data_IF_291461519590
#
_entry.id   IF_291461519590
#
_cell.length_a   1.000
_cell.length_b   1.000
_cell.length_c   1.000
_cell.angle_alpha   90.00
_cell.angle_beta   90.00
_cell.angle_gamma   90.00
#
_symmetry.space_group_name_H-M   'P 1'
#
loop_
_entity.id
_entity.type
_entity.pdbx_description
1 polymer ?
#
# COMPACT_ATOMS: atom_id res chain seq x y z
N UNK A 1 32.93 -6.98 50.79
CA UNK A 1 32.67 -7.68 49.74
C UNK A 1 32.65 -7.13 48.60
N UNK A 2 33.71 -7.07 47.74
CA UNK A 2 33.91 -6.32 46.12
C UNK A 2 33.38 -7.17 45.08
N UNK A 3 33.11 -5.92 44.15
CA UNK A 3 32.57 -6.38 42.73
C UNK A 3 34.15 -6.88 41.98
N UNK A 4 34.00 -7.64 41.40
CA UNK A 4 34.91 -7.14 40.55
C UNK A 4 35.05 -6.27 39.02
N UNK A 5 35.88 -5.67 38.93
CA UNK A 5 35.90 -4.76 37.91
C UNK A 5 36.59 -5.59 36.95
N UNK A 6 36.73 -5.66 35.69
CA UNK A 6 37.01 -5.97 34.06
C UNK A 6 36.80 -4.70 33.39
N UNK A 7 37.98 -3.68 33.08
CA UNK A 7 38.49 -2.80 32.07
C UNK A 7 38.60 -3.47 31.14
N UNK A 8 37.46 -3.04 30.32
CA UNK A 8 37.52 -3.53 28.62
C UNK A 8 37.67 -1.83 28.25
N UNK A 9 38.80 -1.70 27.74
CA UNK A 9 39.52 -0.66 26.98
C UNK A 9 38.11 0.07 25.68
N UNK A 10 37.85 1.16 25.78
CA UNK A 10 37.11 1.83 24.84
C UNK A 10 37.62 2.47 23.77
N UNK A 11 37.60 1.31 22.41
CA UNK A 11 38.10 2.34 21.89
C UNK A 11 36.99 3.16 21.03
N UNK A 12 37.58 4.56 20.73
CA UNK A 12 36.53 5.21 19.84
C UNK A 12 36.25 4.15 18.28
N UNK A 13 34.75 4.25 18.15
CA UNK A 13 34.73 4.49 16.41
C UNK A 13 34.88 5.41 15.84
N UNK A 14 35.43 5.34 14.22
CA UNK A 14 35.98 6.40 13.94
C UNK A 14 34.31 6.94 13.03
N UNK A 15 34.53 8.25 12.94
CA UNK A 15 33.00 8.88 12.53
C UNK A 15 33.14 8.28 11.08
N UNK A 16 31.92 7.98 10.32
CA UNK A 16 31.19 7.97 8.94
C UNK A 16 31.27 8.86 8.72
N UNK A 17 32.55 9.33 7.34
CA UNK A 17 32.62 10.68 6.48
C UNK A 17 31.35 10.68 5.94
N UNK A 18 30.91 11.96 5.21
CA UNK A 18 29.84 12.19 4.62
C UNK A 18 30.77 12.01 3.28
N UNK A 19 29.50 10.90 2.65
CA UNK A 19 29.50 11.14 0.98
C UNK A 19 27.42 10.55 1.17
N UNK A 20 26.73 11.45 0.58
CA UNK A 20 25.03 11.03 0.34
C UNK A 20 25.21 11.01 -1.16
N UNK A 21 25.16 9.58 -1.71
CA UNK A 21 25.14 9.12 -3.58
C UNK A 21 23.32 8.45 -2.84
N UNK A 22 22.29 8.89 -3.38
CA UNK A 22 21.02 8.21 -3.93
C UNK A 22 20.95 6.87 -3.80
N UNK A 23 19.97 6.64 -3.49
CA UNK A 23 19.34 4.47 -3.47
C UNK A 23 18.63 4.54 -5.16
N UNK A 24 18.87 5.37 -5.98
CA UNK A 24 18.03 4.64 -7.12
C UNK A 24 18.57 4.22 -8.47
N UNK A 25 19.70 3.05 -8.57
CA UNK A 25 19.99 2.49 -9.62
C UNK A 25 19.74 1.35 -9.70
N UNK A 26 19.22 0.58 -9.68
CA UNK A 26 19.10 -1.48 -9.56
C UNK A 26 17.43 -2.26 -9.76
N UNK A 27 17.10 -1.37 -10.94
CA UNK A 27 15.82 -2.34 -11.14
C UNK A 27 15.81 -2.15 -12.75
N UNK A 28 15.86 -3.04 -13.89
CA UNK A 28 15.91 -2.91 -15.21
C UNK A 28 15.76 -4.34 -15.25
N UNK A 29 14.58 -5.10 -15.76
CA UNK A 29 14.77 -5.82 -16.76
C UNK A 29 13.53 -6.93 -17.05
N UNK A 30 11.92 -6.68 -17.44
CA UNK A 30 11.28 -7.41 -17.96
C UNK A 30 10.65 -6.76 -19.48
N UNK A 31 10.46 -8.28 -20.64
CA UNK A 31 9.94 -7.74 -21.41
C UNK A 31 8.46 -6.73 -22.46
N UNK A 32 8.46 -6.22 -22.71
CA UNK A 32 6.80 -5.55 -23.64
C UNK A 32 6.58 -6.74 -24.55
N UNK A 33 5.22 -7.59 -24.33
CA UNK A 33 4.42 -8.07 -25.37
C UNK A 33 3.17 -6.73 -26.26
N UNK A 34 3.56 -6.56 -27.25
CA UNK A 34 2.98 -6.09 -28.54
C UNK A 34 1.36 -6.39 -28.79
N UNK A 35 0.37 -5.70 -28.39
CA UNK A 35 -0.90 -6.14 -29.37
C UNK A 35 -1.36 -4.88 -30.47
N UNK A 36 -1.15 -5.61 -31.86
CA UNK A 36 -1.34 -4.43 -32.89
C UNK A 36 -2.78 -4.69 -33.27
N UNK A 37 -3.45 -3.42 -33.16
CA UNK A 37 -5.29 -3.45 -33.72
C UNK A 37 -5.17 -2.95 -35.31
N UNK A 38 -6.01 -3.53 -36.00
CA UNK A 38 -5.89 -3.21 -37.34
C UNK A 38 -7.30 -2.55 -37.21
N UNK A 39 -8.19 -1.92 -38.00
CA UNK A 39 -9.15 -0.35 -38.45
C UNK A 39 -9.04 -1.11 -39.65
N UNK A 40 -10.20 -1.90 -39.84
CA UNK A 40 -11.07 -1.67 -41.70
C UNK A 40 -11.70 -0.69 -41.91
N UNK A 41 -11.63 0.21 -42.43
CA UNK A 41 -12.42 1.47 -42.64
C UNK A 41 -12.85 1.21 -44.02
N UNK A 42 -13.92 0.87 -44.10
CA UNK A 42 -14.68 1.37 -45.78
C UNK A 42 -15.95 2.35 -45.57
N UNK A 43 -15.41 3.34 -46.47
CA UNK A 43 -16.44 4.33 -46.78
C UNK A 43 -17.05 3.80 -47.79
N UNK A 44 -18.81 4.36 -47.81
CA UNK A 44 -19.39 4.50 -48.77
C UNK A 44 -20.69 5.83 -48.42
N UNK A 45 -20.14 7.18 -49.00
CA UNK A 45 -21.28 8.17 -49.07
C UNK A 45 -22.28 7.83 -49.78
N UNK A 46 -23.91 7.60 -49.27
CA UNK A 46 -24.94 8.83 -49.96
C UNK A 46 -25.58 9.42 -49.15
N UNK A 47 -25.60 10.54 -48.87
CA UNK A 47 -26.47 11.63 -47.91
C UNK A 47 -27.91 11.20 -47.63
N UNK A 48 -28.42 11.26 -46.54
CA UNK A 48 -29.93 11.34 -45.78
C UNK A 48 -29.39 11.80 -44.68
N UNK A 49 -30.52 13.14 -44.20
CA UNK A 49 -30.13 13.85 -43.07
C UNK A 49 -30.91 12.51 -41.98
N UNK A 50 -29.89 12.19 -41.39
CA UNK A 50 -30.62 10.75 -40.00
C UNK A 50 -30.83 11.97 -39.08
N UNK A 51 -32.14 12.12 -38.38
CA UNK A 51 -32.18 13.06 -37.25
C UNK A 51 -31.95 11.25 -36.41
N UNK A 52 -30.91 11.20 -35.65
CA UNK A 52 -30.76 10.40 -34.50
C UNK A 52 -30.96 10.60 -33.08
N UNK A 53 -32.02 9.82 -33.11
CA UNK A 53 -32.62 9.82 -31.72
C UNK A 53 -32.23 9.27 -30.88
N UNK A 54 -31.24 9.74 -29.97
CA UNK A 54 -30.29 8.74 -29.04
C UNK A 54 -31.20 8.19 -27.90
N UNK A 55 -31.85 6.82 -28.12
CA UNK A 55 -32.20 6.54 -27.01
C UNK A 55 -31.10 6.33 -25.81
N UNK A 56 -30.48 7.03 -24.80
CA UNK A 56 -29.92 6.36 -23.94
C UNK A 56 -30.50 5.10 -23.41
N UNK A 57 -30.23 4.19 -23.88
CA UNK A 57 -30.16 2.65 -22.60
C UNK A 57 -29.69 2.56 -22.07
N UNK A 58 -29.43 3.02 -20.67
CA UNK A 58 -29.21 2.64 -19.53
C UNK A 58 -28.64 0.87 -19.40
N UNK A 59 -27.85 0.48 -20.47
CA UNK A 59 -27.57 -1.01 -19.68
C UNK A 59 -26.61 -0.93 -18.59
N UNK A 60 -26.86 -0.98 -17.30
CA UNK A 60 -26.03 -1.22 -16.39
C UNK A 60 -24.88 -2.38 -17.16
N UNK A 61 -24.45 -2.29 -17.59
CA UNK A 61 -23.19 -3.89 -17.86
C UNK A 61 -22.79 -4.37 -16.18
N UNK A 62 -23.86 -5.13 -16.22
CA UNK A 62 -23.39 -6.31 -14.98
C UNK A 62 -22.22 -6.66 -15.45
N UNK A 63 -21.03 -6.72 -14.83
CA UNK A 63 -19.73 -6.94 -15.14
C UNK A 63 -20.03 -8.83 -14.77
N UNK A 64 -20.44 -9.44 -15.95
CA UNK A 64 -19.85 -10.80 -16.34
C UNK A 64 -18.67 -10.90 -16.38
N UNK A 65 -17.62 -11.06 -15.53
CA UNK A 65 -16.47 -12.13 -15.40
C UNK A 65 -17.06 -13.28 -15.25
N UNK A 66 -16.38 -14.24 -16.06
CA UNK A 66 -16.68 -15.62 -15.88
C UNK A 66 -16.44 -15.95 -14.06
N UNK A 67 -17.76 -16.15 -13.80
CA UNK A 67 -18.02 -16.91 -12.25
C UNK A 67 -17.30 -18.35 -12.48
N UNK A 68 -16.11 -17.98 -11.11
CA UNK A 68 -15.96 -19.22 -11.26
C UNK A 68 -14.53 -19.48 -9.92
N UNK A 69 -14.71 -18.28 -9.13
CA UNK A 69 -13.90 -18.70 -7.70
C UNK A 69 -15.26 -18.23 -6.47
N UNK A 70 -15.81 -19.98 -6.29
CA UNK A 70 -16.72 -19.60 -5.07
C UNK A 70 -15.89 -20.19 -3.83
N UNK A 71 -16.30 -19.59 -2.75
CA UNK A 71 -15.87 -19.43 -1.32
C UNK A 71 -15.72 -21.11 -1.28
N UNK A 72 -16.49 -22.01 -1.18
CA UNK A 72 -16.69 -23.18 -1.46
C UNK A 72 -15.57 -24.06 -2.27
N UNK A 73 -14.84 -23.73 -3.63
CA UNK A 73 -13.66 -24.36 -4.04
C UNK A 73 -12.41 -24.83 -3.37
N UNK A 74 -12.38 -23.79 -1.73
CA UNK A 74 -11.13 -23.98 -1.12
C UNK A 74 -11.37 -24.87 0.38
N UNK A 75 -10.79 -26.16 0.60
CA UNK A 75 -10.57 -26.04 2.00
C UNK A 75 -10.77 -25.18 2.68
N UNK A 76 -10.75 -25.61 4.18
CA UNK A 76 -9.83 -25.10 5.58
C UNK A 76 -8.60 -25.75 5.58
N UNK A 77 -7.44 -24.72 5.35
CA UNK A 77 -6.69 -25.22 5.86
C UNK A 77 -6.37 -26.46 6.65
N UNK A 78 -5.30 -27.29 6.65
CA UNK A 78 -4.88 -28.16 7.58
C UNK A 78 -4.07 -27.76 8.88
N UNK A 79 -3.52 -29.01 9.58
CA UNK A 79 -2.86 -28.57 10.80
C UNK A 79 -1.64 -28.23 10.67
N UNK A 80 -0.70 -28.32 9.27
CA UNK A 80 0.43 -27.78 8.90
C UNK A 80 0.39 -27.42 7.62
N UNK A 81 0.62 -26.09 7.30
CA UNK A 81 0.83 -25.41 5.83
C UNK A 81 1.96 -25.97 5.24
N UNK A 82 1.82 -26.16 3.86
CA UNK A 82 2.74 -26.43 2.99
C UNK A 82 3.13 -25.69 1.75
N UNK A 83 4.31 -25.51 0.97
CA UNK A 83 4.17 -24.77 -0.24
C UNK A 83 3.62 -25.07 -1.13
N UNK A 84 2.80 -24.08 -1.55
CA UNK A 84 1.23 -24.31 -2.62
C UNK A 84 0.30 -24.39 -2.12
N UNK A 85 0.18 -24.67 -1.04
CA UNK A 85 -1.07 -24.62 -0.22
C UNK A 85 -2.20 -23.34 -0.68
N UNK A 86 -3.80 -23.65 -0.45
CA UNK A 86 -4.51 -22.44 -1.07
C UNK A 86 -5.51 -22.94 -0.13
N UNK A 87 -5.76 -22.20 0.67
CA UNK A 87 -6.68 -22.63 2.02
C UNK A 87 -7.25 -21.73 2.82
N UNK A 88 -8.36 -21.91 3.33
CA UNK A 88 -9.01 -20.95 3.94
C UNK A 88 -7.95 -21.22 5.49
N UNK A 89 -7.76 -19.46 5.80
CA UNK A 89 -7.01 -20.03 7.42
C UNK A 89 -7.50 -18.50 8.58
N UNK A 90 -7.34 -19.09 10.15
CA UNK A 90 -7.39 -17.79 10.45
C UNK A 90 -7.08 -16.38 10.67
N UNK A 91 -7.38 -15.50 10.35
CA UNK A 91 -6.79 -14.41 10.15
C UNK A 91 -5.88 -13.91 11.32
N UNK A 92 -6.14 -14.25 12.69
CA UNK A 92 -5.28 -14.33 14.13
C UNK A 92 -4.04 -15.05 14.28
N UNK A 93 -4.40 -15.75 13.02
CA UNK A 93 -2.68 -16.51 13.30
C UNK A 93 -2.07 -16.45 11.94
N UNK A 94 -2.51 -15.22 11.42
CA UNK A 94 -1.69 -14.42 10.37
C UNK A 94 -0.57 -13.42 10.93
N UNK A 95 0.79 -13.71 10.46
CA UNK A 95 1.77 -12.64 11.19
C UNK A 95 2.04 -11.30 10.13
N UNK A 96 1.80 -10.16 10.76
CA UNK A 96 1.95 -8.75 10.32
C UNK A 96 3.79 -8.86 9.30
N UNK A 97 3.68 -8.24 8.52
CA UNK A 97 5.03 -8.00 7.40
C UNK A 97 5.72 -6.21 7.77
N UNK A 98 4.82 -5.67 8.14
CA UNK A 98 4.62 -3.83 8.59
C UNK A 98 4.25 -3.75 10.11
N UNK A 99 4.47 -2.67 10.02
CA UNK A 99 4.18 -2.35 11.86
C UNK A 99 2.66 -1.39 11.35
N UNK A 100 2.60 -1.01 10.31
CA UNK A 100 1.02 -0.21 10.66
C UNK A 100 0.13 -0.31 9.23
N UNK A 101 -0.82 0.22 9.27
CA UNK A 101 -1.89 0.39 8.13
C UNK A 101 -2.51 2.12 8.81
N UNK A 102 -3.29 2.05 7.32
CA UNK A 102 -4.17 3.84 7.15
C UNK A 102 -5.42 2.91 8.14
N UNK A 103 -5.86 3.26 9.09
CA UNK A 103 -7.39 3.32 9.98
C UNK A 103 -8.31 3.92 8.68
N UNK A 104 -7.95 5.35 8.32
CA UNK A 104 -9.26 5.50 7.61
C UNK A 104 -9.44 4.63 6.17
N UNK A 105 -7.91 4.26 5.52
CA UNK A 105 -8.30 3.43 4.34
C UNK A 105 -9.33 2.13 5.08
N UNK A 106 -8.80 1.53 6.22
CA UNK A 106 -9.71 0.49 6.61
C UNK A 106 -11.32 0.83 7.18
N UNK A 107 -11.45 2.24 7.72
CA UNK A 107 -12.55 2.42 7.63
C UNK A 107 -13.55 2.97 6.46
N UNK A 108 -13.15 3.61 5.03
CA UNK A 108 -13.36 3.44 3.78
C UNK A 108 -14.07 2.44 3.55
N UNK A 109 -12.82 1.32 3.41
CA UNK A 109 -13.31 -0.55 3.07
C UNK A 109 -13.97 -0.77 3.84
N UNK A 110 -14.82 -0.82 5.39
CA UNK A 110 -15.76 -1.41 5.57
C UNK A 110 -16.95 -1.05 5.34
N UNK A 111 -17.14 0.27 4.80
CA UNK A 111 -18.42 0.95 4.19
C UNK A 111 -18.24 0.38 2.83
N UNK A 112 -17.45 -0.34 2.18
CA UNK A 112 -17.45 -0.76 0.74
C UNK A 112 -18.23 -2.36 0.88
N UNK A 113 -17.29 -2.83 2.30
CA UNK A 113 -17.97 -4.49 2.48
C UNK A 113 -18.86 -4.05 3.38
N UNK A 114 -19.42 -3.63 4.05
CA UNK A 114 -20.71 -3.48 4.69
C UNK A 114 -22.42 -3.62 3.59
N UNK A 115 -21.69 -3.10 2.21
CA UNK A 115 -22.97 -2.80 1.17
C UNK A 115 -23.22 -4.59 1.11
N UNK A 116 -22.29 -5.04 1.12
CA UNK A 116 -21.92 -6.96 0.35
C UNK A 116 -23.00 -7.82 0.96
N UNK A 117 -23.79 -8.52 0.89
CA UNK A 117 -24.32 -9.55 1.12
C UNK A 117 -23.45 -10.38 1.41
N UNK A 118 -23.54 -11.60 2.22
CA UNK A 118 -22.87 -12.59 2.46
C UNK A 118 -22.02 -13.58 1.16
N UNK A 119 -22.76 -14.11 0.70
CA UNK A 119 -22.68 -14.18 -0.71
C UNK A 119 -21.66 -13.38 -1.85
N UNK A 120 -21.47 -12.02 -2.02
CA UNK A 120 -20.61 -11.45 -2.28
C UNK A 120 -19.54 -11.32 -1.46
N UNK A 121 -19.40 -10.98 -0.34
CA UNK A 121 -18.28 -10.86 0.50
C UNK A 121 -17.69 -12.37 0.45
N UNK A 122 -18.22 -13.32 0.34
CA UNK A 122 -17.36 -14.40 0.17
C UNK A 122 -16.65 -14.47 -0.96
N UNK A 123 -17.37 -13.82 -1.93
CA UNK A 123 -17.03 -14.32 -3.38
C UNK A 123 -15.74 -12.79 -3.29
N UNK A 124 -15.80 -11.98 -2.21
CA UNK A 124 -14.89 -10.58 -2.57
C UNK A 124 -13.39 -11.58 -2.12
N UNK A 125 -13.90 -12.28 -0.74
CA UNK A 125 -12.94 -12.47 -0.46
C UNK A 125 -11.61 -13.61 -0.83
N UNK A 126 -12.60 -14.51 -1.84
CA UNK A 126 -11.99 -15.70 -2.85
C UNK A 126 -11.20 -14.85 -3.65
N UNK A 127 -11.49 -13.97 -4.18
CA UNK A 127 -10.39 -13.19 -4.76
C UNK A 127 -9.30 -11.92 -3.90
N UNK A 128 -9.38 -11.99 -2.90
CA UNK A 128 -8.33 -11.55 -2.17
C UNK A 128 -7.16 -12.20 -1.27
N UNK A 129 -6.84 -12.92 -2.26
CA UNK A 129 -6.08 -14.33 -1.81
C UNK A 129 -4.86 -13.28 -0.97
N UNK A 130 -4.18 -13.65 0.28
CA UNK A 130 -3.48 -13.54 0.95
C UNK A 130 -2.13 -14.53 0.83
N UNK A 131 -1.00 -13.68 -0.07
CA UNK A 131 0.22 -14.47 -0.17
C UNK A 131 1.19 -14.53 1.21
N UNK A 132 1.46 -15.57 1.32
CA UNK A 132 2.01 -16.01 3.11
C UNK A 132 3.33 -16.68 2.57
N UNK A 133 4.34 -16.83 3.48
CA UNK A 133 5.70 -17.03 3.64
C UNK A 133 5.44 -17.86 4.94
N UNK A 134 5.93 -19.53 5.22
CA UNK A 134 6.23 -20.02 6.12
C UNK A 134 7.64 -19.27 7.19
N UNK A 135 8.03 -18.85 7.97
CA UNK A 135 8.55 -18.34 8.82
C UNK A 135 9.05 -20.02 9.66
N UNK A 136 10.55 -19.32 11.13
CA UNK A 136 10.57 -20.70 11.83
C UNK A 136 9.18 -20.75 12.45
N UNK A 137 9.43 -22.24 12.94
CA UNK A 137 7.97 -23.08 13.56
C UNK A 137 6.64 -22.84 12.88
N UNK A 138 7.15 -23.04 10.88
CA UNK A 138 5.82 -22.84 10.70
C UNK A 138 5.23 -21.97 10.43
N UNK A 139 5.41 -20.69 11.24
CA UNK A 139 4.62 -19.22 11.21
C UNK A 139 4.22 -18.54 10.10
N UNK A 140 2.86 -18.81 9.63
CA UNK A 140 3.16 -17.99 8.22
C UNK A 140 2.98 -16.23 7.99
N UNK A 141 3.96 -15.74 7.85
CA UNK A 141 4.08 -14.03 7.15
C UNK A 141 3.55 -13.60 6.14
N UNK A 142 2.72 -12.65 6.21
CA UNK A 142 1.61 -12.41 5.62
C UNK A 142 2.44 -10.81 4.60
N UNK A 143 2.83 -11.30 3.39
CA UNK A 143 3.07 -10.41 2.43
C UNK A 143 2.10 -9.40 1.92
N UNK A 144 0.91 -9.23 2.00
CA UNK A 144 0.42 -8.30 1.28
C UNK A 144 -1.31 -8.56 2.00
N UNK A 145 -2.47 -7.28 1.39
CA UNK A 145 -3.81 -7.60 2.21
C UNK A 145 -3.69 -7.48 4.03
N UNK A 146 -2.60 -6.65 4.25
CA UNK A 146 -3.31 -5.92 5.74
C UNK A 146 -4.27 -4.97 6.03
N UNK A 147 -4.44 -4.21 5.29
CA UNK A 147 -5.31 -3.47 5.22
C UNK A 147 -7.08 -4.49 5.13
N UNK A 148 -6.83 -5.29 3.66
CA UNK A 148 -8.52 -6.30 3.75
C UNK A 148 -8.67 -7.03 5.62
N UNK A 149 -7.53 -7.58 5.17
CA UNK A 149 -7.10 -8.58 6.42
C UNK A 149 -7.67 -8.16 8.23
N UNK A 150 -7.16 -6.67 8.32
CA UNK A 150 -7.62 -5.49 9.45
C UNK A 150 -8.99 -5.17 9.05
N UNK A 151 -9.66 -5.22 8.23
CA UNK A 151 -11.25 -4.52 8.15
C UNK A 151 -11.94 -6.11 8.16
N UNK A 152 -11.68 -7.06 7.74
CA UNK A 152 -12.41 -8.18 7.77
C UNK A 152 -12.66 -8.51 9.07
N UNK A 153 -11.42 -8.87 10.00
CA UNK A 153 -11.07 -8.66 11.52
C UNK A 153 -11.54 -7.84 11.89
N UNK A 154 -11.83 -6.58 12.37
CA UNK A 154 -12.00 -5.78 13.48
C UNK A 154 -14.00 -5.30 13.24
N UNK A 155 -14.26 -5.81 12.37
CA UNK A 155 -15.98 -5.45 11.50
C UNK A 155 -16.61 -6.81 11.85
N UNK A 156 -15.90 -7.56 12.23
CA UNK A 156 -16.78 -8.76 12.67
C UNK A 156 -17.42 -9.63 11.39
N UNK A 157 -16.56 -9.65 9.77
CA UNK A 157 -17.43 -10.01 8.76
C UNK A 157 -16.79 -11.26 8.15
N UNK A 158 -15.61 -11.67 8.68
CA UNK A 158 -14.83 -12.98 8.74
C UNK A 158 -14.21 -13.13 9.77
N UNK A 159 -13.73 -14.35 10.23
CA UNK A 159 -12.72 -14.93 11.00
C UNK A 159 -11.66 -15.74 10.06
N UNK A 160 -11.63 -15.57 8.92
CA UNK A 160 -10.64 -16.51 7.61
C UNK A 160 -10.31 -15.34 6.32
N UNK A 161 -9.08 -15.59 6.21
CA UNK A 161 -8.65 -15.33 4.74
C UNK A 161 -8.10 -16.51 3.84
N UNK A 162 -8.49 -16.62 2.53
CA UNK A 162 -7.85 -17.20 1.72
C UNK A 162 -6.45 -16.86 1.62
N UNK A 163 -5.57 -18.03 2.24
CA UNK A 163 -4.01 -17.74 2.21
C UNK A 163 -3.52 -18.73 0.69
N UNK A 164 -2.60 -17.98 0.17
CA UNK A 164 -1.03 -18.93 -0.77
C UNK A 164 -0.28 -19.12 -0.11
N UNK A 165 0.65 -20.34 0.11
CA UNK A 165 2.14 -20.44 0.85
C UNK A 165 3.07 -20.14 -0.48
N UNK A 166 3.16 -18.65 -0.23
CA UNK A 166 4.64 -18.57 -1.86
C UNK A 166 5.65 -19.27 -1.47
N UNK A 167 6.53 -19.20 -0.24
CA UNK A 167 7.59 -19.72 0.35
C UNK A 167 7.62 -20.68 1.20
N UNK A 168 8.31 -21.85 1.53
CA UNK A 168 8.74 -22.04 3.16
C UNK A 168 10.10 -21.94 3.28
N UNK A 169 10.47 -21.33 4.19
CA UNK A 169 11.46 -21.12 4.72
C UNK A 169 11.68 -21.16 6.39
N UNK A 170 10.73 -22.43 7.04
CA UNK A 170 10.65 -22.82 7.97
C UNK A 170 11.55 -23.16 8.84
N UNK A 171 12.28 -23.78 7.88
CA UNK A 171 14.03 -24.25 7.97
C UNK A 171 14.61 -23.32 8.78
N UNK A 172 14.45 -22.24 8.59
CA UNK A 172 16.00 -21.47 8.52
C UNK A 172 15.37 -20.89 9.56
N UNK A 173 16.92 -20.35 10.44
CA UNK A 173 16.98 -19.32 11.80
C UNK A 173 16.15 -18.19 11.76
N UNK A 174 15.35 -17.84 12.46
CA UNK A 174 14.77 -16.77 12.48
C UNK A 174 15.79 -15.63 12.12
N UNK A 175 17.11 -15.33 12.06
CA UNK A 175 18.27 -14.00 11.33
C UNK A 175 18.18 -14.24 10.07
N UNK A 176 18.60 -15.74 9.42
CA UNK A 176 18.30 -15.79 8.44
C UNK A 176 16.71 -15.40 7.40
N UNK A 177 15.77 -16.14 7.73
CA UNK A 177 14.46 -15.98 7.56
C UNK A 177 14.63 -14.56 7.49
N UNK A 178 14.29 -13.13 8.29
CA UNK A 178 14.37 -11.90 8.14
C UNK A 178 15.40 -11.47 7.63
N UNK A 179 16.60 -11.58 7.26
CA UNK A 179 17.54 -11.08 6.06
C UNK A 179 17.18 -11.56 4.71
N UNK A 180 16.12 -12.55 4.57
CA UNK A 180 15.60 -12.79 2.99
C UNK A 180 14.53 -12.19 3.24
N UNK A 181 13.50 -11.87 3.96
CA UNK A 181 12.43 -10.80 3.86
C UNK A 181 12.64 -9.82 3.48
N UNK A 182 14.21 -8.99 3.72
CA UNK A 182 14.67 -7.88 3.80
C UNK A 182 15.45 -8.15 2.16
N UNK A 183 16.01 -8.87 1.97
CA UNK A 183 16.96 -9.24 0.63
C UNK A 183 15.55 -9.03 -0.68
N UNK A 184 14.53 -9.78 0.01
CA UNK A 184 13.25 -9.79 -0.92
C UNK A 184 11.92 -8.69 -0.99
N UNK A 185 12.22 -7.92 -0.21
CA UNK A 185 11.42 -6.52 -0.08
C UNK A 185 10.42 -7.22 0.44
N UNK A 186 9.82 -8.25 1.46
CA UNK A 186 8.95 -8.66 1.60
C UNK A 186 8.42 -8.42 3.13
N UNK A 187 9.03 -7.09 3.56
CA UNK A 187 8.99 -6.39 4.93
C UNK A 187 8.92 -5.34 4.60
N UNK A 188 8.16 -4.35 5.19
CA UNK A 188 8.28 -2.77 5.88
C UNK A 188 8.39 -2.43 7.41
N UNK A 189 9.79 -1.77 7.21
CA UNK A 189 10.41 -2.08 8.82
C UNK A 189 10.10 -0.59 9.34
N UNK A 190 9.38 0.24 8.93
CA UNK A 190 9.16 1.81 9.52
C UNK A 190 7.62 1.88 10.31
N UNK A 191 8.20 2.06 11.59
CA UNK A 191 7.33 2.57 12.72
C UNK A 191 6.77 4.06 11.88
N UNK A 192 5.50 4.08 12.70
CA UNK A 192 4.93 5.49 12.14
C UNK A 192 5.49 6.71 13.05
N UNK A 193 5.65 6.59 14.16
CA UNK A 193 5.93 6.82 15.30
C UNK A 193 7.55 7.54 15.35
N UNK A 194 8.23 6.57 14.53
CA UNK A 194 9.68 6.58 14.35
C UNK A 194 9.96 7.19 13.15
N UNK A 195 11.56 7.78 12.97
CA UNK A 195 12.32 8.17 11.76
C UNK A 195 12.70 7.51 10.83
N UNK A 196 13.08 6.23 11.86
CA UNK A 196 14.12 4.96 11.10
C UNK A 196 13.78 3.49 11.22
N UNK A 197 14.07 2.50 10.25
CA UNK A 197 13.32 1.15 10.69
C UNK A 197 13.72 0.63 11.78
N UNK A 198 12.57 0.07 11.94
CA UNK A 198 12.58 -0.49 13.55
C UNK A 198 12.87 -2.26 13.17
N UNK A 199 13.72 -3.06 14.04
CA UNK A 199 13.77 -4.28 14.28
C UNK A 199 12.70 -5.22 13.38
N UNK A 200 12.51 -6.10 13.07
CA UNK A 200 11.61 -7.47 12.85
C UNK A 200 11.07 -7.58 13.38
N UNK A 201 11.68 -8.10 14.76
CA UNK A 201 10.60 -8.72 16.06
C UNK A 201 10.10 -7.72 16.44
N UNK A 202 9.94 -6.42 16.93
CA UNK A 202 8.47 -5.08 16.94
C UNK A 202 7.80 -5.38 16.32
N UNK A 203 7.57 -6.07 14.84
CA UNK A 203 6.41 -6.05 14.30
C UNK A 203 5.36 -6.68 15.15
N UNK A 204 4.06 -6.34 15.57
CA UNK A 204 2.74 -6.81 15.93
C UNK A 204 2.63 -8.28 15.52
N UNK A 205 2.66 -8.94 16.46
CA UNK A 205 2.52 -10.89 15.98
C UNK A 205 1.36 -11.20 15.68
N UNK A 206 -0.04 -10.17 15.67
CA UNK A 206 -1.00 -10.17 14.76
C UNK A 206 -1.58 -8.74 14.15
N UNK A 207 -1.84 -9.45 13.16
CA UNK A 207 -3.46 -8.45 12.80
C UNK A 207 -4.14 -7.34 13.35
N UNK A 208 -4.04 -7.45 14.41
CA UNK A 208 -4.92 -6.77 15.51
C UNK A 208 -4.10 -5.49 16.02
N UNK A 209 -3.08 -6.09 16.00
CA UNK A 209 -2.02 -5.00 16.60
C UNK A 209 -1.11 -4.00 15.66
N UNK A 210 -1.53 -4.27 14.81
CA UNK A 210 -1.46 -2.78 13.61
C UNK A 210 -1.48 -1.91 13.88
N UNK A 211 -0.24 -0.80 13.89
CA UNK A 211 -0.94 0.40 14.01
C UNK A 211 -1.55 1.75 13.46
N UNK A 212 -1.82 2.61 13.73
CA UNK A 212 -2.54 3.56 12.98
C UNK A 212 -1.32 4.24 11.92
N UNK A 213 -1.09 4.49 10.14
CA UNK A 213 -0.35 5.72 9.77
C UNK A 213 -1.57 6.50 9.21
N UNK A 214 -1.52 7.82 9.48
CA UNK A 214 -2.81 8.65 8.95
C UNK A 214 -1.85 9.09 7.88
N UNK A 215 -0.95 8.88 7.68
CA UNK A 215 -0.32 9.25 6.34
C UNK A 215 -0.09 8.54 5.24
N UNK A 216 -0.15 6.82 5.72
CA UNK A 216 -0.73 6.08 5.01
C UNK A 216 -1.83 5.93 4.03
N UNK A 217 -2.83 6.39 5.06
CA UNK A 217 -4.50 6.98 4.78
C UNK A 217 -4.38 8.15 3.92
N UNK A 218 -3.48 9.27 4.33
CA UNK A 218 -3.36 10.23 3.25
C UNK A 218 -3.12 9.75 1.77
N UNK A 219 -1.86 8.81 1.93
CA UNK A 219 -1.57 8.94 0.53
C UNK A 219 -2.29 7.52 -0.41
N UNK A 220 -3.02 6.72 0.02
CA UNK A 220 -4.25 6.41 -0.49
C UNK A 220 -4.97 7.26 -0.90
N UNK A 221 -5.95 8.14 -0.07
CA UNK A 221 -6.69 9.15 -0.88
C UNK A 221 -5.65 9.92 -1.77
N UNK A 222 -4.77 10.38 -1.83
CA UNK A 222 -4.11 11.26 -2.73
C UNK A 222 -4.11 10.15 -4.22
N UNK A 223 -3.50 8.82 -4.03
CA UNK A 223 -3.60 8.01 -5.18
C UNK A 223 -5.33 8.21 -5.69
N UNK A 224 -6.08 7.98 -5.23
CA UNK A 224 -7.24 7.71 -5.85
C UNK A 224 -7.90 9.07 -6.28
N UNK A 225 -7.05 10.21 -5.83
CA UNK A 225 -7.53 11.79 -6.66
C UNK A 225 -6.63 11.76 -7.82
N UNK A 226 -5.75 10.99 -8.46
CA UNK A 226 -4.66 11.10 -9.31
C UNK A 226 -3.46 11.71 -9.03
N UNK A 227 -3.15 12.12 -7.88
CA UNK A 227 -2.07 12.57 -7.60
C UNK A 227 -0.20 11.82 -8.23
N UNK A 228 -0.72 10.47 -7.98
CA UNK A 228 0.64 9.68 -8.45
C UNK A 228 -0.18 8.10 -9.09
N UNK A 229 0.56 7.36 -9.88
CA UNK A 229 -0.40 6.56 -10.38
C UNK A 229 -0.06 4.58 -9.55
N UNK A 230 -0.34 3.70 -9.82
CA UNK A 230 -0.12 2.68 -9.44
C UNK A 230 1.20 2.00 -10.66
N UNK A 231 2.16 1.77 -9.85
CA UNK A 231 3.06 1.01 -10.21
C UNK A 231 3.29 -0.41 -10.23
N UNK A 232 2.76 -0.78 -9.32
CA UNK A 232 3.05 -2.58 -8.99
C UNK A 232 3.99 -2.38 -8.16
N UNK A 233 4.66 -1.68 -7.44
CA UNK A 233 6.01 -1.59 -6.99
C UNK A 233 5.52 -1.63 -4.99
N UNK A 234 5.67 -2.65 -4.59
CA UNK A 234 5.67 -2.38 -2.84
C UNK A 234 5.59 -1.48 -2.28
N UNK A 235 4.60 -1.12 -1.09
CA UNK A 235 4.95 -0.40 -0.43
C UNK A 235 5.16 0.95 -1.34
N UNK A 236 4.07 1.14 -2.02
CA UNK A 236 4.30 2.72 -3.30
C UNK A 236 3.05 3.72 -2.38
N UNK A 237 2.45 3.10 -1.52
CA UNK A 237 1.84 4.64 -0.56
C UNK A 237 2.48 5.14 0.47
N UNK A 238 3.10 4.04 0.77
CA UNK A 238 4.29 4.33 2.17
C UNK A 238 5.77 5.05 1.69
N UNK A 239 5.60 5.35 0.05
CA UNK A 239 7.00 6.08 0.00
C UNK A 239 6.32 7.49 -0.26
N UNK A 240 4.74 7.78 -0.89
CA UNK A 240 3.97 9.13 -0.69
C UNK A 240 3.97 9.16 1.19
N UNK A 241 3.45 8.20 1.79
CA UNK A 241 3.69 8.62 3.38
C UNK A 241 4.62 9.36 3.53
N UNK A 242 5.86 8.46 3.32
CA UNK A 242 6.75 9.56 4.03
C UNK A 242 7.04 10.71 3.29
N UNK A 243 6.99 10.37 2.00
CA UNK A 243 7.36 12.16 1.32
C UNK A 243 6.20 13.15 2.18
N UNK A 244 5.33 13.29 1.84
CA UNK A 244 3.93 13.92 3.12
C UNK A 244 4.45 14.10 3.97
N UNK A 245 4.83 13.32 5.17
CA UNK A 245 5.29 13.60 6.56
C UNK A 245 6.05 14.75 6.47
N UNK A 246 7.16 14.37 5.48
CA UNK A 246 8.50 15.81 5.67
C UNK A 246 7.31 17.36 5.29
N UNK A 247 6.31 17.25 5.07
CA UNK A 247 5.65 18.62 3.92
C UNK A 247 4.74 18.60 5.07
N UNK A 248 3.94 18.09 5.63
CA UNK A 248 2.39 18.14 6.05
C UNK A 248 2.46 18.05 7.44
N UNK A 249 2.93 18.99 8.76
CA UNK A 249 2.39 19.03 9.72
C UNK A 249 1.09 18.03 10.44
N UNK A 250 1.65 17.80 11.35
CA UNK A 250 0.08 16.98 12.08
C UNK A 250 -0.43 18.47 12.81
N UNK A 251 -0.64 19.41 12.40
CA UNK A 251 -1.29 20.28 13.22
C UNK A 251 -2.98 20.29 13.17
N UNK A 252 -3.32 19.73 14.20
CA UNK A 252 -4.71 19.76 15.17
C UNK A 252 -4.49 20.86 16.39
N UNK A 253 -5.29 22.01 16.27
CA UNK A 253 -5.55 22.47 17.97
C UNK A 253 -6.43 21.80 18.63
N UNK A 254 -5.65 20.64 19.08
CA UNK A 254 -6.26 19.81 20.02
C UNK A 254 -7.33 20.38 21.13
N UNK A 255 -8.60 20.57 21.40
CA UNK A 255 -9.20 20.82 22.40
C UNK A 255 -9.12 20.65 23.78
N UNK A 256 -8.18 21.00 24.22
CA UNK A 256 -8.22 20.34 25.91
C UNK A 256 -9.12 19.66 26.31
N UNK A 257 -8.61 17.98 26.33
CA UNK A 257 -9.30 17.19 26.88
C UNK A 257 -8.07 16.52 27.62
N UNK A 258 -8.30 16.56 29.19
CA UNK A 258 -7.22 15.77 30.29
C UNK A 258 -7.12 14.68 30.46
N UNK A 259 -6.60 14.11 29.23
CA UNK A 259 -6.25 12.72 29.15
C UNK A 259 -4.69 12.67 28.45
N UNK A 260 -4.13 13.10 28.00
CA UNK A 260 -3.05 13.92 26.96
C UNK A 260 -1.88 14.49 28.09
N UNK A 261 -2.48 15.21 29.27
CA UNK A 261 -1.87 16.28 30.31
C UNK A 261 -1.20 15.19 31.22
N UNK A 262 -1.66 13.95 31.48
CA UNK A 262 -1.45 13.17 32.99
C UNK A 262 -0.08 12.29 32.29
N UNK A 263 0.63 12.19 30.85
CA UNK A 263 1.60 11.10 30.72
C UNK A 263 2.36 12.17 29.60
N UNK A 264 3.23 12.70 30.05
CA UNK A 264 4.53 13.20 29.55
C UNK A 264 5.60 13.00 28.75
N UNK A 265 5.23 11.39 28.59
CA UNK A 265 6.62 10.70 27.78
C UNK A 265 5.63 9.92 26.74
N UNK A 266 4.61 10.31 26.33
CA UNK A 266 3.55 9.71 25.59
C UNK A 266 2.77 10.67 24.67
N UNK A 267 3.31 11.41 24.00
CA UNK A 267 2.56 12.50 23.04
C UNK A 267 2.49 12.27 21.78
N UNK A 268 2.90 10.85 21.08
CA UNK A 268 2.96 10.37 20.03
C UNK A 268 1.76 10.15 19.67
N UNK A 269 0.98 9.74 20.27
CA UNK A 269 -0.44 8.64 20.40
C UNK A 269 -2.14 9.75 20.60
N UNK A 270 -1.41 10.80 20.92
CA UNK A 270 -2.88 11.36 20.92
C UNK A 270 -3.48 12.12 19.68
N UNK A 271 -4.03 10.82 19.20
CA UNK A 271 -5.13 11.13 18.10
C UNK A 271 -6.23 10.41 18.17
N UNK A 272 -7.24 11.61 19.36
CA UNK A 272 -8.77 11.21 19.49
C UNK A 272 -9.23 10.40 17.82
N UNK A 273 -9.86 9.17 17.94
CA UNK A 273 -10.42 8.39 17.02
C UNK A 273 -11.22 9.27 15.44
N UNK A 274 -11.38 10.71 16.19
CA UNK A 274 -12.29 11.74 15.08
C UNK A 274 -11.57 12.94 14.40
N UNK A 275 -10.77 12.52 14.88
CA UNK A 275 -9.31 13.66 14.60
C UNK A 275 -8.56 13.42 13.51
N UNK A 276 -8.22 12.10 13.25
CA UNK A 276 -8.15 11.55 12.43
C UNK A 276 -8.33 11.53 10.90
N UNK A 277 -9.47 11.65 10.98
CA UNK A 277 -10.52 11.52 9.87
C UNK A 277 -10.16 13.05 9.57
N UNK A 278 -10.55 14.36 10.28
CA UNK A 278 -10.54 15.66 9.72
C UNK A 278 -9.19 15.74 9.23
N UNK A 279 -8.20 15.65 10.01
CA UNK A 279 -6.92 15.78 9.38
C UNK A 279 -6.45 15.14 8.11
N UNK A 280 -6.70 13.93 7.72
CA UNK A 280 -6.64 13.00 6.13
C UNK A 280 -6.86 13.90 5.31
N UNK A 281 -8.78 14.45 5.52
CA UNK A 281 -9.54 15.22 4.67
C UNK A 281 -8.78 16.76 4.89
N UNK A 282 -8.60 17.17 5.70
CA UNK A 282 -7.83 18.67 5.43
C UNK A 282 -6.43 18.68 4.48
N UNK A 283 -5.57 17.44 4.76
CA UNK A 283 -4.40 17.45 4.39
C UNK A 283 -4.71 16.98 2.74
N UNK A 284 -5.78 16.25 2.59
CA UNK A 284 -5.64 15.81 1.16
C UNK A 284 -5.46 17.05 -0.21
N UNK A 285 -6.02 18.04 -0.34
CA UNK A 285 -5.68 19.37 -0.99
C UNK A 285 -4.03 19.66 -1.08
N UNK A 286 -3.33 19.53 0.02
CA UNK A 286 -2.12 19.56 0.20
C UNK A 286 -1.20 18.71 -0.49
N UNK A 287 -1.58 17.33 0.05
CA UNK A 287 -0.77 16.04 -0.61
C UNK A 287 -1.14 16.06 -2.07
N UNK A 288 -2.03 16.43 -2.50
CA UNK A 288 -2.81 16.15 -4.06
C UNK A 288 -1.80 17.34 -4.74
N UNK A 289 -1.87 18.71 -4.25
CA UNK A 289 -0.98 19.31 -4.72
C UNK A 289 0.83 19.17 -4.57
N UNK A 290 1.25 18.66 -3.22
CA UNK A 290 2.63 18.25 -3.65
C UNK A 290 3.29 17.57 -4.61
N UNK A 291 2.15 16.58 -4.28
CA UNK A 291 2.43 15.48 -6.07
C UNK A 291 2.99 16.04 -7.03
N UNK A 292 2.71 17.02 -7.40
CA UNK A 292 2.83 17.41 -8.52
C UNK A 292 3.77 18.50 -8.46
N UNK A 293 5.12 18.70 -7.40
CA UNK A 293 6.44 19.35 -7.20
C UNK A 293 6.87 18.76 -7.60
N UNK A 294 8.57 19.74 -8.36
CA UNK A 294 9.39 18.99 -8.68
C UNK A 294 10.36 18.17 -7.73
N UNK A 295 10.13 18.36 -6.24
CA UNK A 295 10.65 17.44 -5.00
C UNK A 295 10.28 16.03 -5.65
N UNK A 296 8.75 15.79 -5.97
CA UNK A 296 8.31 14.53 -5.83
C UNK A 296 8.56 13.72 -7.16
N UNK A 297 9.83 14.50 -7.94
CA UNK A 297 9.95 13.56 -9.15
C UNK A 297 10.32 11.99 -9.41
N UNK A 298 10.96 12.11 -8.49
CA UNK A 298 11.87 10.73 -8.12
C UNK A 298 10.87 9.63 -6.94
N UNK A 299 9.85 10.11 -6.75
CA UNK A 299 9.13 9.31 -6.05
C UNK A 299 8.38 8.22 -7.24
N UNK A 300 8.31 6.89 -6.94
CA UNK A 300 7.50 6.05 -8.13
C UNK A 300 6.06 6.37 -8.31
N UNK A 301 5.46 6.55 -9.39
CA UNK A 301 3.89 6.59 -9.83
C UNK A 301 3.91 8.44 -10.50
N UNK A 302 5.05 9.31 -9.86
CA UNK A 302 4.74 10.92 -10.21
C UNK A 302 4.42 11.20 -11.62
N UNK A 303 3.46 12.03 -11.58
CA UNK A 303 3.17 12.24 -13.13
C UNK A 303 2.16 11.22 -13.70
N UNK A 304 2.10 9.86 -13.45
CA UNK A 304 1.13 8.87 -13.32
C UNK A 304 -0.41 8.72 -13.50
N UNK A 305 -0.58 9.66 -12.35
CA UNK A 305 -1.85 9.66 -11.92
C UNK A 305 -3.09 9.27 -12.53
N UNK A 306 -4.12 9.08 -12.20
CA UNK A 306 -5.76 8.88 -12.40
C UNK A 306 -6.68 9.11 -11.62
N UNK A 307 -7.55 10.08 -11.54
CA UNK A 307 -8.74 10.18 -10.90
C UNK A 307 -9.19 8.59 -11.10
N UNK A 308 -9.49 7.37 -9.95
CA UNK A 308 -10.00 6.83 -9.29
C UNK A 308 -11.70 6.93 -8.58
N UNK A 309 -12.34 5.67 -8.49
CA UNK A 309 -13.85 6.01 -7.78
C UNK A 309 -13.02 5.81 -6.10
N UNK A 310 -14.14 6.48 -5.55
CA UNK A 310 -13.67 6.82 -3.73
C UNK A 310 -14.90 5.78 -3.47
N UNK A 311 -14.71 4.92 -2.82
CA UNK A 311 -15.69 4.10 -2.13
C UNK A 311 -16.68 4.79 -1.16
N UNK A 312 -16.14 4.80 0.02
CA UNK A 312 -16.42 5.48 0.75
C UNK A 312 -17.86 6.79 1.12
N UNK A 313 -18.88 6.02 1.14
CA UNK A 313 -20.64 6.21 0.92
C UNK A 313 -20.68 6.81 1.88
N UNK A 314 -20.41 7.32 3.55
CA UNK A 314 -20.83 7.70 4.51
C UNK A 314 -20.25 9.49 4.73
N UNK A 315 -20.78 10.28 4.87
CA UNK A 315 -21.06 11.91 5.38
C UNK A 315 -19.39 12.32 5.24
N UNK A 316 -18.17 12.28 5.75
CA UNK A 316 -16.82 12.53 5.39
C UNK A 316 -16.36 12.84 4.26
N UNK A 317 -16.86 11.72 3.65
CA UNK A 317 -16.34 11.89 2.00
C UNK A 317 -17.71 12.07 1.13
N UNK A 318 -18.55 11.50 1.54
CA UNK A 318 -19.73 11.74 1.00
C UNK A 318 -20.29 13.29 0.36
N UNK A 319 -19.83 13.55 -0.93
CA UNK A 319 -19.98 15.25 -1.58
C UNK A 319 -18.74 15.48 -1.50
N UNK A 320 -17.47 14.94 -1.53
CA UNK A 320 -16.20 15.17 -1.77
C UNK A 320 -15.94 15.22 -2.93
N UNK A 321 -15.38 16.15 -3.86
CA UNK A 321 -14.88 15.67 -4.90
C UNK A 321 -13.26 16.05 -5.05
N UNK A 322 -12.21 14.92 -5.46
CA UNK A 322 -11.03 15.33 -6.06
C UNK A 322 -10.93 16.35 -6.22
N UNK A 323 -9.70 16.95 -5.44
CA UNK A 323 -9.30 18.84 -6.01
C UNK A 323 -8.96 18.53 -7.06
N UNK A 324 -8.85 20.07 -7.62
CA UNK A 324 -8.45 20.60 -9.00
C UNK A 324 -7.41 19.88 -8.71
N UNK A 325 -6.75 18.87 -9.92
CA UNK A 325 -5.40 18.44 -10.51
C UNK A 325 -4.50 19.96 -11.34
N UNK A 326 -3.76 20.26 -10.80
CA UNK A 326 -2.77 21.05 -11.60
C UNK A 326 -2.19 20.43 -13.28
N UNK A 327 -1.80 21.35 -14.05
CA UNK A 327 -1.32 20.79 -15.70
C UNK A 327 -0.20 19.67 -15.00
N UNK A 328 -1.20 18.01 -15.80
CA UNK A 328 0.28 17.35 -15.38
C UNK A 328 1.28 17.85 -15.67
N UNK A 329 2.35 17.53 -14.87
CA UNK A 329 3.84 17.67 -15.23
C UNK A 329 4.48 16.71 -16.44
N UNK A 330 5.29 17.98 -16.82
CA UNK A 330 5.84 17.55 -17.94
C UNK A 330 6.60 16.33 -18.08
N UNK A 331 6.21 15.31 -18.92
CA UNK A 331 6.54 13.80 -18.71
C UNK A 331 8.26 13.72 -18.03
N UNK A 332 8.42 12.61 -17.72
CA UNK A 332 9.96 12.75 -16.86
C UNK A 332 11.06 12.20 -18.11
N UNK A 333 11.96 13.48 -17.93
CA UNK A 333 13.12 12.93 -19.39
C UNK A 333 13.19 11.79 -18.90
N UNK A 334 13.07 11.12 -20.14
CA UNK A 334 13.28 9.85 -20.12
C UNK A 334 14.85 9.91 -20.10
N UNK A 335 15.97 9.49 -19.31
CA UNK A 335 17.30 9.69 -19.26
C UNK A 335 17.51 9.24 -20.53
N UNK A 336 17.99 10.61 -21.32
CA UNK A 336 18.67 10.69 -22.48
C UNK A 336 19.37 9.05 -23.37
N UNK A 337 19.07 8.77 -24.20
CA UNK A 337 20.18 7.55 -24.79
C UNK A 337 21.62 8.62 -25.13
N UNK A 338 22.04 9.00 -24.02
CA UNK A 338 23.49 9.59 -24.29
C UNK A 338 24.62 9.02 -24.88
N UNK A 339 24.94 9.11 -26.12
CA UNK A 339 25.86 8.94 -27.18
C UNK A 339 26.48 7.83 -26.63
N UNK A 340 25.93 6.94 -27.44
CA UNK A 340 26.27 5.91 -28.44
C UNK A 340 26.98 6.23 -29.73
N UNK A 341 26.58 7.72 -30.33
CA UNK A 341 27.03 8.11 -31.49
C UNK A 341 28.47 8.93 -31.52
N UNK A 342 29.24 8.37 -30.74
CA UNK A 342 30.44 9.21 -31.07
C UNK A 342 31.78 8.44 -31.07
N UNK A 343 31.47 6.68 -31.06
CA UNK A 343 32.58 6.02 -31.33
C UNK A 343 32.43 5.27 -32.34
N UNK A 344 31.79 6.03 -33.67
CA UNK A 344 32.01 5.36 -35.45
C UNK A 344 32.79 6.50 -36.29
N UNK A 345 33.23 7.31 -35.59
CA UNK A 345 34.10 8.19 -36.36
C UNK A 345 35.69 8.16 -36.04
N UNK A 346 36.11 7.17 -35.43
CA UNK A 346 37.34 7.07 -35.39
C UNK A 346 37.42 5.76 -35.18
N UNK A 347 37.32 4.95 -36.45
CA UNK A 347 38.36 3.62 -36.61
C UNK A 347 38.54 3.17 -38.03
#
# INVERSE_FOLDING_TARGET
MEYPSSNAEYQPLREPGSNKEPFLDQFFSTPTRRITLLILSSLLLVGMLTVSVIVVVNVSYGNNEPNTVQSSDYPPCGAELHMGDLCWYPILGLHPTQYSVGFEEIRCKDEELYAFTEDELDHYLAKKIVPVVLGPDNVPYMLDRHHTSSVVLFTERSTVMLVQVKEDWSQYSSSVFWQKMIENKWVYLFNPQQTFEQPPQYIPPHVSGLLDDPYRSLAYFARKCGAFGDTGIPYLEYAWAAYYRTKIEPNVEIPDNDYCNVYEYDTELCWPERDQNEWVIASLPLAVNLSFSEEAMNIPGYGLGVIEGIPCQETVFAGWECPPLPPQAPPIPTKAKKEKKEKKKKK
#
